data_IF_082048675367
#
_entry.id   IF_082048675367
#
_cell.length_a   1.000
_cell.length_b   1.000
_cell.length_c   1.000
_cell.angle_alpha   90.00
_cell.angle_beta   90.00
_cell.angle_gamma   90.00
#
_symmetry.space_group_name_H-M   'P 1'
#
loop_
_entity.id
_entity.type
_entity.pdbx_description
1 polymer ?
#
# COMPACT_ATOMS: atom_id res chain seq x y z
N UNK A 1 0.42 -12.34 17.88
CA UNK A 1 -0.78 -11.36 17.48
C UNK A 1 -1.72 -11.68 16.73
N UNK A 2 -3.29 -12.30 16.33
CA UNK A 2 -3.35 -12.70 14.45
C UNK A 2 -3.13 -12.19 13.83
N UNK A 3 -2.40 -12.48 12.27
CA UNK A 3 -2.11 -11.83 11.27
C UNK A 3 -3.13 -11.13 10.90
N UNK A 4 -4.42 -11.41 11.04
CA UNK A 4 -5.37 -10.34 10.08
C UNK A 4 -5.61 -8.91 11.47
N UNK A 5 -5.56 -8.84 12.32
CA UNK A 5 -4.88 -7.80 13.25
C UNK A 5 -3.67 -6.87 13.30
N UNK A 6 -2.79 -7.53 12.94
CA UNK A 6 -1.71 -6.47 12.24
C UNK A 6 -1.90 -6.26 10.99
N UNK A 7 -2.41 -6.88 10.05
CA UNK A 7 -3.07 -6.58 8.68
C UNK A 7 -4.07 -4.95 8.42
N UNK A 8 -5.09 -5.18 9.26
CA UNK A 8 -5.80 -4.09 9.75
C UNK A 8 -5.26 -2.30 10.33
N UNK A 9 -4.07 -3.24 10.96
CA UNK A 9 -3.37 -1.88 11.37
C UNK A 9 -1.78 -1.36 10.46
N UNK A 10 -1.97 -2.73 9.68
CA UNK A 10 -0.79 -1.91 8.49
C UNK A 10 -1.83 -1.33 6.83
N UNK A 11 -2.95 -1.64 6.93
CA UNK A 11 -4.00 -1.45 6.04
C UNK A 11 -4.68 0.08 6.46
N UNK A 12 -4.56 0.42 7.73
CA UNK A 12 -5.08 1.73 8.25
C UNK A 12 -3.46 2.61 8.54
N UNK A 13 -2.72 2.35 8.48
CA UNK A 13 -1.44 2.85 8.60
C UNK A 13 -0.85 3.34 7.53
N UNK A 14 -1.33 2.53 5.94
CA UNK A 14 -1.14 3.12 4.99
C UNK A 14 -1.48 4.33 4.87
N UNK A 15 -3.47 4.26 4.70
CA UNK A 15 -3.97 5.57 5.17
C UNK A 15 -4.04 6.39 5.60
N UNK A 16 -3.32 6.33 6.48
CA UNK A 16 -3.26 7.41 7.92
C UNK A 16 -1.37 8.24 7.43
N UNK A 17 -1.01 7.16 6.35
CA UNK A 17 0.46 8.06 6.13
C UNK A 17 -0.06 8.94 4.75
N UNK A 18 -0.54 7.92 3.78
CA UNK A 18 -1.08 8.91 2.72
C UNK A 18 -1.64 10.10 2.77
N UNK A 19 -2.88 9.91 3.97
CA UNK A 19 -3.76 11.39 4.40
C UNK A 19 -2.66 12.36 5.00
N UNK A 20 -1.82 11.67 5.64
CA UNK A 20 -0.49 12.78 6.31
C UNK A 20 -0.26 13.20 4.87
N UNK A 21 0.41 12.76 3.69
CA UNK A 21 1.49 13.44 2.92
C UNK A 21 0.28 14.11 2.07
N UNK A 22 -0.92 14.18 1.57
CA UNK A 22 -1.95 15.01 0.94
C UNK A 22 -2.40 16.32 2.33
N UNK A 23 -1.97 15.75 3.25
CA UNK A 23 -2.49 17.11 4.29
C UNK A 23 -1.51 18.20 4.07
N UNK A 24 -0.48 17.78 3.89
CA UNK A 24 1.29 18.93 4.45
C UNK A 24 1.84 19.01 2.67
N UNK A 25 1.17 18.67 2.11
CA UNK A 25 1.54 18.37 0.71
C UNK A 25 2.99 17.90 0.04
N UNK A 26 3.59 17.13 1.40
CA UNK A 26 4.83 16.18 1.18
C UNK A 26 4.62 15.36 -0.24
N UNK A 27 6.29 15.32 -0.91
CA UNK A 27 6.47 14.39 -2.12
C UNK A 27 5.61 13.03 -2.11
N UNK A 28 6.20 11.93 -0.67
CA UNK A 28 6.23 11.03 -0.23
C UNK A 28 6.66 10.00 -1.50
N UNK A 29 7.97 10.02 -1.81
CA UNK A 29 8.70 9.39 -2.79
C UNK A 29 8.68 7.96 -2.19
N UNK A 30 9.05 7.55 -1.38
CA UNK A 30 9.54 6.47 -0.38
C UNK A 30 9.35 6.67 1.09
N UNK A 31 8.02 6.90 1.59
CA UNK A 31 7.86 6.92 3.08
C UNK A 31 7.86 5.80 3.71
N UNK A 32 8.05 4.82 4.79
CA UNK A 32 7.90 4.13 5.34
C UNK A 32 5.79 4.09 5.37
N UNK A 33 5.25 2.93 5.04
CA UNK A 33 3.98 2.62 5.55
C UNK A 33 4.05 2.50 7.60
N UNK A 34 4.27 2.06 8.22
CA UNK A 34 4.75 2.10 9.25
C UNK A 34 5.59 2.04 9.87
N UNK A 35 6.01 2.30 11.28
CA UNK A 35 7.20 2.42 12.36
C UNK A 35 6.80 2.38 13.48
N UNK A 36 7.74 1.82 14.22
CA UNK A 36 7.54 1.46 16.08
C UNK A 36 6.97 2.62 16.62
N UNK A 37 7.26 3.62 16.30
CA UNK A 37 6.71 5.00 16.71
C UNK A 37 5.08 5.24 16.14
N UNK A 38 4.58 4.82 15.29
CA UNK A 38 3.99 5.24 14.65
C UNK A 38 2.72 3.60 15.42
N UNK A 39 3.26 2.96 15.70
CA UNK A 39 2.76 1.53 16.48
C UNK A 39 1.48 2.34 17.91
N UNK A 40 2.17 3.99 18.60
CA UNK A 40 1.27 4.07 19.57
C UNK A 40 -0.48 4.15 19.35
N UNK A 41 -0.02 5.01 17.47
CA UNK A 41 -1.09 5.60 17.41
C UNK A 41 -2.65 4.68 16.98
N UNK A 42 -2.21 2.90 17.30
CA UNK A 42 -2.70 2.06 16.91
C UNK A 42 -3.41 1.21 18.33
N UNK A 43 -2.91 1.92 19.46
CA UNK A 43 -3.32 1.35 21.16
C UNK A 43 -2.31 0.57 21.51
N UNK A 44 -0.90 0.49 20.35
CA UNK A 44 0.17 -0.63 20.84
C UNK A 44 1.13 -0.51 21.35
N UNK A 45 1.22 0.46 22.96
CA UNK A 45 1.95 1.35 23.40
C UNK A 45 3.44 0.62 24.27
N UNK A 46 2.79 -0.92 24.45
CA UNK A 46 4.14 -2.00 25.26
C UNK A 46 4.98 -2.30 24.77
N UNK A 47 6.38 -2.38 24.97
CA UNK A 47 7.12 -2.80 24.38
C UNK A 47 7.50 -4.36 23.65
N UNK A 48 6.29 -5.35 24.38
CA UNK A 48 6.64 -6.67 24.36
C UNK A 48 5.18 -6.93 23.32
N UNK A 49 4.46 -6.47 23.50
CA UNK A 49 3.07 -5.76 22.24
C UNK A 49 3.74 -5.08 20.91
N UNK A 50 4.51 -4.49 20.83
CA UNK A 50 5.10 -4.08 19.63
C UNK A 50 6.20 -5.15 19.13
N UNK A 51 7.19 -5.67 19.98
CA UNK A 51 7.67 -6.36 19.88
C UNK A 51 6.75 -7.79 18.88
N UNK A 52 5.83 -8.47 19.70
CA UNK A 52 4.90 -9.31 19.02
C UNK A 52 4.04 -8.64 17.50
N UNK A 53 3.51 -7.35 17.59
CA UNK A 53 3.35 -7.15 15.97
C UNK A 53 4.71 -7.47 15.55
N UNK A 54 5.82 -6.83 14.81
CA UNK A 54 6.64 -7.09 14.54
C UNK A 54 7.08 -8.29 13.90
N UNK A 55 6.99 -9.26 14.92
CA UNK A 55 7.31 -10.86 14.48
C UNK A 55 6.06 -11.41 13.79
N UNK A 56 5.21 -11.04 13.99
CA UNK A 56 3.91 -11.26 13.69
C UNK A 56 3.84 -10.72 11.87
N UNK A 57 4.68 -9.24 11.65
CA UNK A 57 4.95 -8.75 10.62
C UNK A 57 5.70 -9.16 9.58
N UNK A 58 7.21 -9.77 10.20
CA UNK A 58 8.03 -10.98 9.77
C UNK A 58 7.19 -12.05 9.15
N UNK A 59 6.83 -12.86 9.66
CA UNK A 59 5.74 -14.12 9.54
C UNK A 59 5.02 -13.48 8.48
N UNK A 60 4.50 -12.42 7.86
CA UNK A 60 3.32 -11.76 7.37
C UNK A 60 4.20 -11.69 5.73
N UNK A 61 5.50 -10.71 6.06
CA UNK A 61 6.38 -10.90 4.75
C UNK A 61 7.14 -12.14 4.21
N UNK A 62 7.70 -12.80 5.06
CA UNK A 62 7.89 -14.40 4.88
C UNK A 62 7.15 -15.27 3.99
N UNK A 63 5.48 -15.19 4.13
CA UNK A 63 4.71 -15.78 3.41
C UNK A 63 4.03 -15.17 2.26
N UNK A 64 4.05 -13.76 2.37
CA UNK A 64 3.28 -13.04 1.65
C UNK A 64 4.30 -11.87 0.51
N UNK A 65 5.56 -11.99 0.75
CA UNK A 65 6.08 -11.24 0.06
C UNK A 65 6.36 -11.80 -1.75
N UNK A 66 6.50 -11.09 -2.62
CA UNK A 66 5.89 -11.53 -3.92
C UNK A 66 5.42 -11.89 -4.22
N UNK A 67 3.52 -11.32 -3.75
CA UNK A 67 2.59 -11.78 -4.34
C UNK A 67 1.74 -11.16 -6.01
N UNK A 68 1.96 -12.02 -6.60
CA UNK A 68 1.50 -11.50 -8.26
C UNK A 68 -0.10 -11.03 -8.25
N UNK A 69 -0.13 -9.70 -8.54
CA UNK A 69 -1.06 -8.96 -8.21
C UNK A 69 -2.04 -9.09 -10.18
N UNK A 70 -0.94 -9.27 -10.87
CA UNK A 70 -1.29 -9.12 -12.43
C UNK A 70 -0.43 -10.03 -13.31
N UNK A 71 -0.46 -10.52 -14.32
CA UNK A 71 0.47 -11.13 -15.00
C UNK A 71 -0.12 -10.28 -16.49
N UNK A 72 1.09 -9.95 -17.75
CA UNK A 72 1.04 -9.66 -18.57
C UNK A 72 1.42 -9.88 -19.69
N UNK A 73 1.94 -10.60 -21.03
CA UNK A 73 2.76 -10.30 -21.99
C UNK A 73 3.82 -9.93 -21.93
N UNK A 74 3.97 -8.62 -21.28
CA UNK A 74 4.81 -7.36 -21.26
C UNK A 74 5.71 -7.42 -19.77
N UNK A 75 5.32 -8.44 -19.03
CA UNK A 75 5.66 -8.02 -17.64
C UNK A 75 4.38 -8.73 -16.45
N UNK A 76 5.13 -8.80 -15.29
CA UNK A 76 4.58 -9.43 -14.12
C UNK A 76 4.22 -8.46 -13.42
N UNK A 77 3.34 -7.64 -12.70
CA UNK A 77 3.07 -7.05 -11.19
C UNK A 77 2.81 -7.60 -10.43
N UNK A 78 4.01 -7.31 -9.26
CA UNK A 78 3.47 -8.58 -8.06
C UNK A 78 4.14 -6.95 -6.92
N UNK A 79 3.27 -7.20 -5.55
CA UNK A 79 3.40 -6.83 -3.94
C UNK A 79 4.81 -7.35 -3.74
N UNK A 80 5.59 -6.23 -2.94
CA UNK A 80 6.77 -6.63 -2.30
C UNK A 80 6.83 -5.69 -0.97
N UNK A 81 6.97 -6.68 0.15
CA UNK A 81 6.97 -6.44 1.24
C UNK A 81 8.54 -6.31 1.85
N UNK A 82 9.14 -4.71 2.47
CA UNK A 82 10.19 -4.54 3.15
C UNK A 82 10.23 -4.27 4.38
N UNK A 83 10.37 -5.53 5.35
CA UNK A 83 10.91 -4.93 6.72
C UNK A 83 12.52 -4.96 6.51
N UNK A 84 12.65 -4.08 7.40
CA UNK A 84 13.95 -3.32 8.46
C UNK A 84 14.30 -3.08 9.53
N UNK A 85 15.09 -2.52 10.14
CA UNK A 85 15.30 -2.32 10.70
C UNK A 85 16.52 -0.86 10.56
N UNK A 86 16.05 0.26 10.79
CA UNK A 86 16.44 1.48 10.25
C UNK A 86 16.52 2.58 10.88
N UNK A 87 17.07 3.42 10.23
CA UNK A 87 17.00 5.05 10.59
C UNK A 87 15.85 5.75 9.96
N UNK A 88 14.97 6.38 10.95
CA UNK A 88 13.62 7.36 10.66
C UNK A 88 13.26 8.82 10.93
N UNK A 89 12.58 9.11 9.72
CA UNK A 89 12.79 10.50 9.49
C UNK A 89 11.42 10.75 10.40
N UNK A 90 11.21 11.92 11.04
CA UNK A 90 9.39 12.22 11.98
C UNK A 90 9.67 13.71 11.54
N UNK A 91 8.52 14.29 11.15
CA UNK A 91 8.35 15.58 10.52
C UNK A 91 8.17 16.70 12.35
N UNK A 92 8.82 17.16 12.60
CA UNK A 92 9.04 17.90 14.41
C UNK A 92 7.79 18.23 14.56
N UNK A 93 7.70 18.03 15.66
CA UNK A 93 6.08 18.29 16.70
C UNK A 93 4.77 17.53 16.04
N UNK A 94 4.93 16.18 15.39
CA UNK A 94 3.70 15.81 14.63
C UNK A 94 4.63 14.29 14.76
N UNK A 95 3.54 13.53 14.26
CA UNK A 95 3.28 11.94 14.19
C UNK A 95 3.93 11.36 12.48
N UNK A 96 4.08 12.46 11.88
CA UNK A 96 4.14 12.07 10.51
C UNK A 96 5.54 11.65 10.16
N UNK A 97 5.91 10.55 9.55
CA UNK A 97 6.94 9.65 9.13
C UNK A 97 7.09 9.78 7.33
N UNK A 98 8.32 10.62 7.33
CA UNK A 98 8.74 10.55 5.94
C UNK A 98 9.69 10.03 5.57
N UNK A 99 9.85 10.35 4.23
CA UNK A 99 11.61 10.13 3.42
C UNK A 99 12.63 11.11 4.25
N UNK A 100 14.01 10.85 3.14
CA UNK A 100 14.68 11.81 3.48
C UNK A 100 14.43 13.00 2.61
N UNK A 101 14.14 12.93 1.59
CA UNK A 101 13.76 14.27 0.64
C UNK A 101 13.09 15.25 1.38
N UNK A 102 11.70 14.38 2.18
CA UNK A 102 10.86 15.72 2.37
C UNK A 102 11.24 16.08 3.73
N UNK A 103 12.60 15.42 4.26
CA UNK A 103 12.83 16.03 5.51
C UNK A 103 13.84 16.50 5.61
N UNK A 104 14.45 17.10 4.48
CA UNK A 104 15.16 18.22 3.84
C UNK A 104 14.32 18.95 3.91
N UNK A 105 13.03 19.18 3.52
CA UNK A 105 12.29 20.33 2.70
C UNK A 105 10.96 20.86 4.16
N UNK A 106 10.66 19.85 5.45
CA UNK A 106 10.17 19.97 6.36
C UNK A 106 11.54 19.73 6.87
N UNK A 107 11.40 20.25 8.33
CA UNK A 107 11.85 20.22 9.56
C UNK A 107 11.97 18.89 10.32
N UNK A 108 12.74 17.90 10.54
CA UNK A 108 12.22 16.70 11.29
C UNK A 108 13.07 16.27 12.49
N UNK A 109 12.92 15.34 13.10
CA UNK A 109 13.95 14.74 14.11
C UNK A 109 13.75 12.87 13.52
N UNK A 110 15.17 12.92 14.09
CA UNK A 110 15.92 11.51 13.47
C UNK A 110 15.70 10.17 14.80
N UNK A 111 14.96 9.39 13.98
CA UNK A 111 15.13 8.30 14.90
C UNK A 111 15.94 7.08 14.93
N UNK A 112 17.42 6.77 15.21
CA UNK A 112 17.68 5.14 14.86
C UNK A 112 17.10 4.06 15.12
N UNK A 113 17.48 3.57 14.69
CA UNK A 113 16.92 1.79 14.77
C UNK A 113 15.59 1.58 15.05
N UNK A 114 14.58 2.15 13.99
CA UNK A 114 13.10 2.11 14.91
C UNK A 114 12.93 0.33 13.36
N UNK A 115 12.01 -0.47 13.77
CA UNK A 115 11.12 -1.47 12.65
C UNK A 115 10.36 -0.26 11.78
N UNK A 116 10.57 -1.03 10.40
CA UNK A 116 9.91 -0.39 9.25
C UNK A 116 9.54 -1.03 8.39
N UNK A 117 8.18 -1.07 7.92
CA UNK A 117 7.67 -1.92 6.56
C UNK A 117 7.35 -0.88 6.14
N UNK A 118 8.09 -1.11 4.21
CA UNK A 118 7.49 -0.41 3.17
C UNK A 118 6.50 -1.90 2.01
N UNK A 119 5.75 -1.31 1.46
CA UNK A 119 5.17 -2.31 0.57
C UNK A 119 5.44 -1.34 -0.69
N UNK A 120 6.07 -2.28 -1.50
CA UNK A 120 6.16 -1.56 -3.30
C UNK A 120 5.03 -2.34 -4.15
N UNK A 121 4.92 -1.69 -4.88
CA UNK A 121 4.54 -2.39 -5.98
C UNK A 121 5.38 -2.39 -7.26
N UNK A 122 6.29 -3.45 -7.84
CA UNK A 122 7.05 -3.78 -8.76
C UNK A 122 6.54 -4.88 -10.06
N UNK A 123 6.94 -4.03 -11.19
CA UNK A 123 6.79 -4.14 -12.76
C UNK A 123 7.66 -4.44 -13.02
N UNK A 124 8.22 -5.90 -13.48
CA UNK A 124 8.94 -7.03 -13.79
C UNK A 124 9.02 -7.96 -15.12
N UNK A 125 9.86 -7.11 -16.06
CA UNK A 125 10.20 -7.82 -17.36
C UNK A 125 11.29 -8.75 -17.95
N UNK A 126 10.96 -10.22 -18.10
CA UNK A 126 12.33 -11.25 -17.63
C UNK A 126 12.55 -11.28 -16.38
N UNK A 127 13.77 -10.95 -15.91
CA UNK A 127 13.87 -11.20 -14.47
C UNK A 127 14.56 -10.00 -14.17
N UNK A 128 14.29 -8.71 -14.98
CA UNK A 128 14.49 -7.53 -14.37
C UNK A 128 13.54 -6.47 -13.70
N UNK A 129 13.85 -6.00 -12.57
CA UNK A 129 12.74 -5.00 -12.12
C UNK A 129 12.73 -3.64 -12.69
N UNK A 130 11.75 -3.37 -13.52
CA UNK A 130 11.87 -1.92 -14.80
C UNK A 130 11.05 -1.14 -13.72
N UNK A 131 9.89 -1.21 -12.76
CA UNK A 131 9.25 -0.29 -12.23
C UNK A 131 9.09 -0.89 -10.88
N UNK A 132 9.49 0.51 -9.34
CA UNK A 132 9.13 -0.17 -8.42
C UNK A 132 8.64 0.93 -7.30
N UNK A 133 7.23 1.09 -7.20
CA UNK A 133 6.73 2.25 -6.42
C UNK A 133 6.13 2.02 -5.38
N UNK A 134 6.51 2.46 -4.19
CA UNK A 134 5.88 2.69 -2.73
C UNK A 134 4.62 2.84 -3.23
N UNK A 135 3.87 1.87 -2.23
CA UNK A 135 1.98 1.96 -1.88
C UNK A 135 1.29 3.31 -1.51
N UNK A 136 2.29 3.85 -0.51
CA UNK A 136 1.73 5.47 -0.35
C UNK A 136 1.88 6.47 -0.95
N UNK A 137 2.79 6.28 -1.87
CA UNK A 137 3.24 7.22 -3.20
C UNK A 137 1.90 6.86 -4.30
N UNK A 138 1.84 5.41 -4.42
CA UNK A 138 0.81 4.92 -5.65
C UNK A 138 -0.09 5.37 -4.84
N UNK A 139 -0.89 4.99 -3.80
CA UNK A 139 -2.28 5.56 -3.31
C UNK A 139 -2.68 7.30 -3.23
N UNK A 140 -1.62 7.90 -3.04
CA UNK A 140 -1.54 9.45 -3.39
C UNK A 140 -1.58 9.93 -4.04
N UNK A 141 -0.89 9.21 -5.40
CA UNK A 141 -1.25 9.43 -7.07
C UNK A 141 -2.78 9.30 -7.17
N UNK A 142 -3.19 8.08 -7.22
CA UNK A 142 -4.29 8.13 -7.37
C UNK A 142 -5.90 8.37 -6.45
N UNK A 143 -5.37 9.32 -5.85
CA UNK A 143 -6.13 10.71 -4.94
C UNK A 143 -6.23 11.75 -5.53
N UNK A 144 -4.58 12.13 -5.98
CA UNK A 144 -4.82 13.31 -6.95
C UNK A 144 -5.38 13.72 -8.30
N UNK A 145 -5.28 11.73 -8.52
CA UNK A 145 -6.05 11.43 -10.05
C UNK A 145 -7.54 11.58 -9.63
N UNK A 146 -7.92 10.97 -8.97
CA UNK A 146 -9.76 10.80 -8.86
C UNK A 146 -9.50 11.19 -6.87
N UNK A 147 -10.07 12.45 -6.23
CA UNK A 147 -10.39 12.98 -5.56
C UNK A 147 -10.95 11.89 -4.61
N UNK A 148 -12.38 11.15 -5.02
CA UNK A 148 -13.25 10.06 -4.75
C UNK A 148 -12.78 8.95 -4.19
N UNK A 149 -11.46 8.90 -4.89
CA UNK A 149 -10.98 7.51 -4.22
C UNK A 149 -9.85 7.95 -3.11
N UNK A 150 -9.93 9.04 -2.29
CA UNK A 150 -9.86 8.71 -1.11
C UNK A 150 -11.24 8.17 -0.12
N UNK A 151 -12.05 8.38 -0.60
CA UNK A 151 -13.69 8.23 0.63
C UNK A 151 -13.30 6.53 0.19
N UNK A 152 -13.17 5.62 -1.07
CA UNK A 152 -13.26 4.53 -1.04
C UNK A 152 -11.83 3.54 -0.27
N UNK A 153 -10.96 4.38 -0.28
CA UNK A 153 -9.45 4.04 0.34
C UNK A 153 -9.88 4.02 2.23
N UNK A 154 -10.97 4.93 2.79
CA UNK A 154 -11.28 5.67 3.70
C UNK A 154 -11.90 4.49 4.41
N UNK A 155 -12.87 3.66 3.41
CA UNK A 155 -13.85 2.60 3.36
C UNK A 155 -13.46 1.54 3.57
N UNK A 156 -12.33 1.34 3.00
CA UNK A 156 -11.90 0.02 2.60
C UNK A 156 -10.83 -0.11 4.27
N UNK A 157 -10.70 0.79 4.57
CA UNK A 157 -9.96 0.79 5.81
C UNK A 157 -10.58 0.29 7.14
N UNK A 158 -11.94 0.48 7.08
CA UNK A 158 -13.09 0.08 8.51
C UNK A 158 -13.36 -1.35 8.03
N UNK A 159 -13.40 -1.65 6.96
CA UNK A 159 -13.95 -3.03 7.02
C UNK A 159 -12.96 -4.01 5.38
N UNK A 160 -11.58 -4.00 5.56
CA UNK A 160 -10.88 -4.59 4.67
C UNK A 160 -10.82 -6.06 4.39
N UNK A 161 -11.68 -6.81 4.93
CA UNK A 161 -11.83 -8.26 4.33
C UNK A 161 -13.47 -8.34 4.25
N UNK A 162 -13.85 -7.64 4.13
CA UNK A 162 -15.61 -7.45 3.78
C UNK A 162 -15.35 -7.39 2.09
N UNK A 163 -16.14 -8.17 1.53
CA UNK A 163 -16.01 -8.58 0.04
C UNK A 163 -16.53 -7.48 -1.16
N UNK A 164 -17.43 -6.41 -0.13
CA UNK A 164 -18.14 -5.35 -0.67
C UNK A 164 -17.09 -4.13 -0.58
N UNK A 165 -16.52 -3.77 0.69
CA UNK A 165 -15.27 -3.15 0.45
C UNK A 165 -14.22 -3.19 -0.71
N UNK A 166 -13.74 -4.59 -0.90
CA UNK A 166 -12.90 -4.66 -1.83
C UNK A 166 -13.50 -4.58 -3.24
N UNK A 167 -14.48 -4.94 -3.40
CA UNK A 167 -15.30 -4.20 -4.67
C UNK A 167 -15.46 -3.26 -4.84
N UNK A 168 -15.65 -2.57 -4.17
CA UNK A 168 -16.20 -1.09 -4.17
C UNK A 168 -14.66 0.00 -4.06
N UNK A 169 -13.84 -0.67 -3.75
CA UNK A 169 -12.31 -0.12 -4.12
C UNK A 169 -11.93 -0.12 -5.38
N UNK A 170 -11.65 -1.55 -6.26
CA UNK A 170 -11.56 -2.09 -7.20
C UNK A 170 -12.59 -1.06 -8.51
N UNK A 171 -13.72 -0.78 -7.97
CA UNK A 171 -14.41 -0.02 -8.98
C UNK A 171 -13.62 1.37 -9.19
N UNK A 172 -13.30 1.95 -7.77
CA UNK A 172 -11.99 3.41 -7.70
C UNK A 172 -11.13 3.27 -8.35
N UNK A 173 -10.65 2.26 -8.40
CA UNK A 173 -9.25 1.87 -9.18
C UNK A 173 -9.64 1.76 -10.61
N UNK A 174 -10.70 1.25 -10.98
CA UNK A 174 -11.12 1.29 -12.25
C UNK A 174 -11.21 2.82 -12.89
N UNK A 175 -12.07 3.47 -12.26
CA UNK A 175 -12.00 4.62 -12.32
C UNK A 175 -10.57 5.60 -12.94
N UNK A 176 -9.65 5.30 -11.87
CA UNK A 176 -8.52 5.97 -11.80
C UNK A 176 -7.61 5.11 -13.64
N UNK A 177 -7.81 4.08 -13.41
CA UNK A 177 -7.36 3.11 -14.82
C UNK A 177 -7.99 3.63 -16.08
N UNK A 178 -9.48 4.32 -15.86
CA UNK A 178 -9.62 4.60 -17.09
C UNK A 178 -9.65 6.03 -17.78
N UNK A 179 -9.43 6.67 -16.76
CA UNK A 179 -9.05 8.33 -16.92
C UNK A 179 -7.59 8.44 -17.34
N UNK A 180 -6.43 7.18 -17.47
CA UNK A 180 -5.60 7.15 -18.21
C UNK A 180 -4.99 6.15 -19.19
N UNK A 181 -6.60 6.17 -19.91
CA UNK A 181 -6.91 5.00 -20.66
C UNK A 181 -5.90 4.84 -22.21
N UNK A 182 -4.99 5.95 -22.40
CA UNK A 182 -4.04 6.37 -23.77
C UNK A 182 -2.75 5.54 -23.36
N UNK A 183 -2.57 5.50 -21.80
CA UNK A 183 -1.18 4.54 -21.49
C UNK A 183 -1.41 3.45 -21.23
N UNK A 184 -2.73 3.23 -20.96
CA UNK A 184 -2.62 1.64 -20.78
C UNK A 184 -3.36 0.83 -21.64
N UNK A 185 -3.85 1.41 -22.99
CA UNK A 185 -3.81 0.52 -24.19
C UNK A 185 -2.85 0.42 -24.86
N UNK A 186 -1.22 1.30 -24.40
CA UNK A 186 -0.44 1.10 -25.38
C UNK A 186 0.30 0.34 -24.40
N UNK A 187 0.16 0.41 -22.88
CA UNK A 187 1.35 -0.96 -22.43
C UNK A 187 0.44 -2.14 -22.42
N UNK A 188 -0.63 -2.52 -22.40
CA UNK A 188 -1.54 -3.21 -22.22
C UNK A 188 -2.10 -3.82 -23.37
N UNK A 189 -2.16 -5.18 -23.26
CA UNK A 189 -3.08 -5.70 -24.66
C UNK A 189 -4.19 -5.65 -24.87
N UNK A 190 -5.37 -5.19 -23.33
CA UNK A 190 -6.83 -5.34 -23.44
C UNK A 190 -6.45 -4.50 -21.92
N UNK A 191 -7.21 -3.12 -21.79
CA UNK A 191 -7.70 -2.62 -20.16
C UNK A 191 -9.01 -3.13 -19.62
N UNK A 192 -8.80 -3.43 -18.69
CA UNK A 192 -10.40 -4.34 -17.77
C UNK A 192 -11.44 -3.40 -18.06
N UNK A 193 -12.54 -3.72 -18.19
CA UNK A 193 -13.65 -3.00 -18.89
C UNK A 193 -14.45 -2.82 -17.45
N UNK A 194 -14.17 -3.21 -17.20
CA UNK A 194 -15.57 -3.81 -15.38
C UNK A 194 -14.74 -4.70 -14.60
N UNK A 195 -15.43 -4.57 -13.18
CA UNK A 195 -14.74 -5.29 -12.20
C UNK A 195 -14.60 -6.84 -12.02
N UNK A 196 -15.42 -7.36 -13.18
CA UNK A 196 -15.25 -8.70 -14.07
C UNK A 196 -13.75 -8.99 -14.66
N UNK A 197 -13.61 -8.34 -15.75
CA UNK A 197 -12.17 -8.19 -15.91
C UNK A 197 -11.09 -8.50 -14.73
N UNK A 198 -11.32 -7.56 -14.16
CA UNK A 198 -10.32 -7.04 -12.64
C UNK A 198 -10.16 -8.75 -11.98
N UNK A 199 -11.34 -9.15 -12.14
CA UNK A 199 -11.59 -10.28 -10.80
C UNK A 199 -10.76 -11.60 -11.86
N UNK A 200 -11.25 -11.76 -13.52
CA UNK A 200 -10.59 -12.71 -13.99
C UNK A 200 -9.23 -12.54 -14.11
N UNK A 201 -8.60 -11.56 -14.48
CA UNK A 201 -6.70 -11.35 -14.36
C UNK A 201 -6.14 -10.98 -13.00
N UNK A 202 -6.71 -10.99 -11.87
CA UNK A 202 -6.02 -10.65 -10.47
C UNK A 202 -6.47 -11.97 -9.52
N UNK A 203 -5.57 -13.16 -9.66
CA UNK A 203 -5.59 -13.99 -8.81
C UNK A 203 -6.38 -13.81 -7.27
N UNK A 204 -5.57 -12.53 -6.77
CA UNK A 204 -6.11 -12.35 -5.69
C UNK A 204 -7.39 -11.94 -5.20
N UNK A 205 -7.73 -10.44 -5.95
CA UNK A 205 -9.05 -10.54 -6.28
C UNK A 205 -10.08 -11.59 -6.82
N UNK A 206 -9.66 -12.48 -7.30
CA UNK A 206 -10.75 -13.66 -7.88
C UNK A 206 -10.80 -14.39 -6.66
N UNK A 207 -9.88 -15.10 -5.58
CA UNK A 207 -9.96 -15.62 -4.24
C UNK A 207 -11.03 -14.92 -3.60
N UNK A 208 -11.20 -13.79 -3.44
CA UNK A 208 -11.63 -12.30 -2.55
C UNK A 208 -12.86 -12.02 -2.80
N UNK A 209 -13.20 -11.74 -4.04
CA UNK A 209 -14.44 -11.22 -4.84
C UNK A 209 -15.46 -13.08 -4.88
N UNK A 210 -14.73 -13.79 -5.66
CA UNK A 210 -15.12 -15.07 -5.93
C UNK A 210 -16.73 -14.44 -7.22
N UNK A 211 -16.41 -14.96 -8.19
CA UNK A 211 -17.48 -15.22 -9.22
C UNK A 211 -18.00 -16.65 -9.20
N UNK A 212 -19.23 -17.20 -8.55
CA UNK A 212 -19.69 -18.29 -8.28
C UNK A 212 -19.20 -18.89 -9.92
N UNK A 213 -18.26 -20.03 -9.60
CA UNK A 213 -17.76 -20.91 -10.81
C UNK A 213 -19.53 -21.53 -11.37
N UNK A 214 -19.73 -20.82 -12.58
CA UNK A 214 -20.97 -21.83 -13.20
C UNK A 214 -20.30 -22.58 -13.90
#
# INVERSE_FOLDING_TARGET
>A
MKIADVAKVIIRAIYDQVMNCVKFDLHCLDPPCLTSGMLDFYGLHNYSTKMNFWKTVEEIVKEYNNIELFKSKFGLFRLVFHHAIEEVYRVDGTSVYVDVLDCDIVKCSTTPRSHVLRIYLEGVYGDRVILRINVVTLAKMAIYENPYFKDCLENFTQNPFQQQSVFTLTQCVLVVLYRHKSIFDLLFVKRPKDVGEIIKRSPLVKKYIGVPEQ
#
